data_IF_658662054100
#
_entry.id   IF_658662054100
#
_cell.length_a   1.000
_cell.length_b   1.000
_cell.length_c   1.000
_cell.angle_alpha   90.00
_cell.angle_beta   90.00
_cell.angle_gamma   90.00
#
_symmetry.space_group_name_H-M   'P 1'
#
loop_
_entity.id
_entity.type
_entity.pdbx_description
1 polymer ?
#
# COMPACT_ATOMS: atom_id res chain seq x y z
N UNK A 1 11.93 7.61 3.95
CA UNK A 1 10.77 7.69 2.42
C UNK A 1 9.63 7.63 2.75
N UNK A 2 9.46 5.99 2.57
CA UNK A 2 7.90 5.15 2.59
C UNK A 2 7.09 6.24 3.84
N UNK A 3 7.69 5.75 4.93
CA UNK A 3 6.80 5.73 6.36
C UNK A 3 6.57 7.19 6.28
N UNK A 4 7.85 8.00 5.90
CA UNK A 4 7.62 9.88 5.89
C UNK A 4 6.76 10.11 5.28
N UNK A 5 6.60 9.87 4.14
CA UNK A 5 5.63 10.16 3.02
C UNK A 5 4.17 10.24 3.54
N UNK A 6 3.99 8.59 4.25
CA UNK A 6 2.41 8.38 4.59
C UNK A 6 2.18 9.54 6.31
N UNK A 7 3.47 9.64 7.45
CA UNK A 7 3.12 10.60 8.09
C UNK A 7 2.85 12.01 7.53
N UNK A 8 3.08 12.40 5.98
CA UNK A 8 3.19 13.77 5.97
C UNK A 8 1.54 13.93 5.07
N UNK A 9 0.50 12.59 4.84
CA UNK A 9 -0.77 12.70 4.43
C UNK A 9 -1.98 13.61 4.91
N UNK A 10 -1.93 14.85 3.81
CA UNK A 10 -2.98 15.34 4.78
C UNK A 10 -4.30 14.58 4.32
N UNK A 11 -5.20 14.72 5.47
CA UNK A 11 -6.74 14.01 5.02
C UNK A 11 -7.46 14.50 4.31
N UNK A 12 -7.75 16.28 4.41
CA UNK A 12 -8.24 17.12 3.50
C UNK A 12 -8.47 16.13 1.88
N UNK A 13 -7.46 15.41 1.04
CA UNK A 13 -7.70 15.58 0.16
C UNK A 13 -8.00 13.73 0.33
N UNK A 14 -7.99 12.84 1.09
CA UNK A 14 -8.66 11.71 1.16
C UNK A 14 -9.85 11.02 1.29
N UNK A 15 -10.31 12.58 2.04
CA UNK A 15 -11.33 12.02 3.01
C UNK A 15 -12.85 13.01 1.55
N UNK A 16 -13.38 11.64 1.89
CA UNK A 16 -14.65 12.15 0.89
C UNK A 16 -15.32 13.18 1.68
N UNK A 17 -16.29 14.10 0.99
CA UNK A 17 -16.81 14.52 1.06
C UNK A 17 -17.98 14.37 2.10
N UNK A 18 -18.58 15.07 3.33
CA UNK A 18 -19.52 14.23 3.95
C UNK A 18 -21.24 14.57 3.33
N UNK A 19 -21.13 15.70 2.05
CA UNK A 19 -22.08 16.08 1.48
C UNK A 19 -22.68 14.49 0.71
N UNK A 20 -23.92 14.17 1.33
CA UNK A 20 -25.03 13.18 0.08
C UNK A 20 -26.03 13.97 -0.46
N UNK A 21 -25.94 13.33 -1.50
CA UNK A 21 -27.07 14.36 -2.37
C UNK A 21 -28.74 14.11 -2.06
N UNK A 22 -28.52 12.81 -1.65
CA UNK A 22 -29.75 12.56 -1.24
C UNK A 22 -30.23 12.72 -0.18
N UNK A 23 -29.16 13.05 1.13
CA UNK A 23 -29.57 12.28 3.06
C UNK A 23 -29.22 13.54 3.29
N UNK A 24 -29.21 13.42 4.91
CA UNK A 24 -28.16 14.03 5.93
C UNK A 24 -26.95 13.54 4.92
N UNK A 25 -26.03 14.17 5.95
CA UNK A 25 -24.61 14.23 5.94
C UNK A 25 -23.86 13.06 6.28
N UNK A 26 -22.72 12.08 6.00
CA UNK A 26 -22.28 11.33 6.58
C UNK A 26 -21.67 11.11 7.59
N UNK A 27 -22.19 10.42 8.60
CA UNK A 27 -21.64 10.53 10.26
C UNK A 27 -20.06 10.79 10.22
N UNK A 28 -19.63 9.29 9.58
CA UNK A 28 -18.44 9.37 9.88
C UNK A 28 -17.47 9.49 8.59
N UNK A 29 -16.59 10.32 8.62
CA UNK A 29 -15.43 10.26 7.39
C UNK A 29 -15.02 8.99 7.04
N UNK A 30 -15.55 9.27 5.64
CA UNK A 30 -15.04 7.61 4.76
C UNK A 30 -13.71 8.22 3.48
N UNK A 31 -12.73 7.41 3.51
CA UNK A 31 -11.60 7.45 2.96
C UNK A 31 -11.73 6.28 1.92
N UNK A 32 -11.17 6.52 0.60
CA UNK A 32 -11.08 5.73 -0.69
C UNK A 32 -9.81 5.21 -0.67
N UNK A 33 -9.07 3.90 -1.15
CA UNK A 33 -7.62 3.37 -1.00
C UNK A 33 -7.27 4.46 -2.12
N UNK A 34 -7.81 4.78 -3.55
CA UNK A 34 -7.07 5.54 -4.18
C UNK A 34 -6.47 6.80 -4.07
N UNK A 35 -7.78 7.80 -3.90
CA UNK A 35 -7.01 8.85 -3.31
C UNK A 35 -6.30 9.17 -1.95
N UNK A 36 -6.39 8.24 -1.16
CA UNK A 36 -4.97 7.97 -0.13
C UNK A 36 -3.64 7.44 -0.62
N UNK A 37 -3.78 6.89 -1.81
CA UNK A 37 -2.92 6.23 -2.74
C UNK A 37 -2.33 7.35 -3.60
N UNK A 38 -3.00 8.46 -4.16
CA UNK A 38 -2.39 9.74 -5.07
C UNK A 38 -2.32 10.47 -3.66
N UNK A 39 -2.48 10.65 -2.59
CA UNK A 39 -1.82 11.90 -1.78
C UNK A 39 -0.68 10.87 -0.98
N UNK A 40 -0.33 9.87 -0.80
CA UNK A 40 1.05 9.22 -0.66
C UNK A 40 1.77 9.59 -2.46
N UNK A 41 1.46 9.31 -3.35
CA UNK A 41 2.08 9.72 -4.36
C UNK A 41 2.84 11.38 -4.56
N UNK A 42 1.90 12.13 -3.87
CA UNK A 42 2.22 13.58 -3.72
C UNK A 42 3.39 13.42 -2.97
N UNK A 43 2.89 13.41 -1.51
CA UNK A 43 3.58 13.32 -0.79
C UNK A 43 5.21 12.72 -0.60
N UNK A 44 5.53 11.84 -1.54
CA UNK A 44 6.66 10.96 -1.90
C UNK A 44 7.38 11.71 -3.10
N UNK A 45 6.71 12.43 -4.09
CA UNK A 45 7.51 13.09 -5.03
C UNK A 45 8.12 14.69 -4.48
N UNK A 46 7.32 15.07 -3.36
CA UNK A 46 8.06 16.49 -2.71
C UNK A 46 9.58 15.43 -1.87
N UNK A 47 9.23 14.36 -1.37
CA UNK A 47 9.85 13.94 -0.57
C UNK A 47 11.75 13.66 -2.00
N UNK A 48 10.88 13.34 -2.71
CA UNK A 48 11.94 12.69 -3.83
C UNK A 48 12.72 13.93 -4.69
N UNK A 49 12.30 15.49 -4.37
CA UNK A 49 12.57 16.10 -5.37
C UNK A 49 14.54 16.80 -5.00
N UNK A 50 14.29 15.93 -3.47
CA UNK A 50 15.58 16.37 -2.72
C UNK A 50 16.43 15.53 -2.66
N UNK A 51 16.19 13.94 -3.28
CA UNK A 51 17.03 13.01 -3.12
C UNK A 51 16.41 11.83 -4.19
N UNK A 52 17.52 10.66 -4.51
CA UNK A 52 17.05 9.70 -5.34
C UNK A 52 17.42 9.53 -6.94
N UNK A 53 17.98 10.38 -7.62
CA UNK A 53 18.96 9.85 -8.54
C UNK A 53 18.49 9.49 -10.09
N UNK A 54 18.12 7.51 -10.30
CA UNK A 54 17.46 7.42 -11.02
C UNK A 54 16.14 6.64 -10.98
N UNK A 55 16.11 6.23 -10.03
CA UNK A 55 15.27 5.52 -9.23
C UNK A 55 13.67 6.16 -9.38
N UNK A 56 12.48 5.89 -9.62
CA UNK A 56 11.24 6.30 -9.69
C UNK A 56 10.44 5.62 -9.69
N UNK A 57 8.97 6.09 -8.72
CA UNK A 57 8.15 5.63 -8.05
C UNK A 57 6.67 5.84 -9.14
N UNK A 58 6.29 4.83 -9.83
CA UNK A 58 5.72 4.90 -10.54
C UNK A 58 4.24 4.34 -10.24
N UNK A 59 2.87 4.86 -10.59
CA UNK A 59 1.57 4.01 -10.11
C UNK A 59 0.81 3.52 -11.32
N UNK A 60 0.26 2.87 -11.14
CA UNK A 60 -0.88 1.61 -12.14
C UNK A 60 -0.24 1.37 -13.22
N UNK A 61 0.94 0.88 -13.28
CA UNK A 61 1.52 0.42 -14.27
C UNK A 61 1.58 -1.01 -14.69
N UNK A 62 0.87 -0.80 -16.17
CA UNK A 62 0.40 -1.98 -16.82
C UNK A 62 1.63 -3.10 -17.36
N UNK A 63 1.77 -3.93 -16.60
CA UNK A 63 3.28 -5.28 -17.00
C UNK A 63 2.86 -6.18 -17.41
N UNK A 64 1.39 -6.22 -18.26
CA UNK A 64 0.66 -7.20 -18.83
C UNK A 64 1.37 -7.30 -20.62
N UNK A 65 1.27 -5.32 -20.55
CA UNK A 65 1.65 -4.95 -22.45
C UNK A 65 2.90 -4.96 -22.10
N UNK A 66 3.53 -5.16 -20.93
CA UNK A 66 5.35 -5.60 -21.07
C UNK A 66 5.86 -7.29 -21.48
N UNK A 67 4.54 -7.98 -21.37
CA UNK A 67 4.95 -9.19 -21.63
C UNK A 67 4.62 -10.17 -20.43
N UNK A 68 4.16 -9.77 -19.66
CA UNK A 68 4.19 -10.46 -18.32
C UNK A 68 2.89 -11.10 -18.25
N UNK A 69 2.08 -11.76 -18.29
CA UNK A 69 0.63 -12.34 -18.12
C UNK A 69 0.44 -12.84 -17.29
N UNK A 70 1.22 -13.42 -16.08
CA UNK A 70 1.36 -13.46 -14.62
C UNK A 70 0.76 -12.43 -13.45
N UNK A 71 0.90 -11.10 -14.12
CA UNK A 71 0.43 -10.19 -13.17
C UNK A 71 -0.70 -9.22 -13.96
N UNK A 72 -1.75 -10.02 -14.20
CA UNK A 72 -2.44 -8.89 -14.35
C UNK A 72 -3.32 -8.23 -13.28
N UNK A 73 -2.90 -8.11 -12.25
CA UNK A 73 -3.47 -7.31 -11.18
C UNK A 73 -1.84 -6.73 -10.13
N UNK A 74 -1.93 -5.46 -10.74
CA UNK A 74 -1.10 -4.19 -10.24
C UNK A 74 -0.79 -4.43 -8.85
N UNK A 75 0.66 -4.27 -8.40
CA UNK A 75 0.05 -2.92 -7.15
C UNK A 75 0.19 -2.10 -7.39
N UNK A 76 -0.38 -0.96 -6.50
CA UNK A 76 -0.71 0.48 -6.43
C UNK A 76 0.56 1.04 -7.21
N UNK A 77 1.48 0.63 -6.62
CA UNK A 77 2.93 1.26 -7.01
C UNK A 77 3.99 0.54 -7.30
N UNK A 78 4.89 0.79 -8.02
CA UNK A 78 6.39 0.64 -7.94
C UNK A 78 7.73 1.06 -8.00
N UNK A 79 8.57 0.77 -7.45
CA UNK A 79 9.71 1.38 -7.40
C UNK A 79 10.74 0.71 -7.93
N UNK A 80 11.30 1.69 -9.13
CA UNK A 80 12.27 0.99 -9.64
C UNK A 80 13.19 1.78 -10.84
N UNK A 81 14.12 1.37 -11.38
CA UNK A 81 14.88 2.44 -12.30
C UNK A 81 14.24 1.96 -13.92
N UNK A 82 13.83 3.41 -14.09
CA UNK A 82 13.38 2.88 -15.86
C UNK A 82 14.26 2.18 -16.77
N UNK A 83 13.58 1.32 -17.86
CA UNK A 83 14.24 1.08 -19.05
C UNK A 83 15.62 0.10 -18.81
N UNK A 84 15.08 -0.59 -17.54
CA UNK A 84 15.92 -1.82 -16.85
C UNK A 84 15.46 -3.05 -16.32
N UNK A 85 15.92 -3.83 -16.38
CA UNK A 85 15.15 -5.03 -15.35
C UNK A 85 16.37 -5.09 -14.07
N UNK A 86 16.90 -4.38 -14.50
CA UNK A 86 18.06 -4.10 -12.81
C UNK A 86 17.60 -3.27 -11.86
N UNK A 87 17.73 -3.61 -10.69
CA UNK A 87 17.61 -3.09 -9.74
C UNK A 87 15.80 -2.20 -9.53
N UNK A 88 14.88 -3.12 -9.59
CA UNK A 88 13.60 -3.43 -9.35
C UNK A 88 13.29 -3.85 -7.38
N UNK A 89 13.42 -2.68 -6.85
CA UNK A 89 13.35 -1.95 -5.79
C UNK A 89 12.10 -2.55 -4.76
N UNK A 90 11.11 -2.16 -4.98
CA UNK A 90 9.63 -2.65 -4.32
C UNK A 90 8.59 -2.43 -4.87
N UNK A 91 7.98 -3.29 -4.32
CA UNK A 91 6.45 -2.75 -4.93
C UNK A 91 5.25 -2.43 -3.46
N UNK A 92 4.42 -1.56 -3.64
CA UNK A 92 3.53 -0.95 -2.42
C UNK A 92 1.99 -1.23 -2.90
N UNK A 93 1.66 -1.97 -2.47
CA UNK A 93 0.09 -2.30 -2.20
C UNK A 93 -0.81 -1.51 -0.99
N UNK A 94 -1.90 -0.52 -1.32
CA UNK A 94 -2.60 0.32 -0.32
C UNK A 94 -3.93 -0.59 0.11
N UNK A 95 -4.45 -0.86 1.61
CA UNK A 95 -5.33 -1.95 1.67
C UNK A 95 -6.23 -0.84 3.08
N UNK A 96 -7.88 -0.88 3.15
CA UNK A 96 -7.94 -0.65 4.22
C UNK A 96 -7.82 -2.12 5.19
N UNK A 97 -7.82 -1.27 6.55
CA UNK A 97 -8.25 -2.22 7.79
C UNK A 97 -9.53 -2.54 7.60
N UNK A 98 -10.16 -2.30 7.61
CA UNK A 98 -12.04 -2.13 7.41
C UNK A 98 -12.26 -1.95 6.36
N UNK A 99 -13.46 -2.48 5.69
CA UNK A 99 -14.30 -2.08 4.47
C UNK A 99 -15.89 -2.28 5.28
N UNK A 100 -16.61 -1.60 5.00
CA UNK A 100 -17.99 -1.98 5.68
C UNK A 100 -18.40 -2.41 6.75
N UNK A 101 -17.51 -1.74 8.10
CA UNK A 101 -17.69 -2.54 9.38
C UNK A 101 -16.96 -3.85 9.94
N UNK A 102 -16.72 -4.07 8.56
CA UNK A 102 -15.73 -5.53 8.29
C UNK A 102 -14.41 -5.75 8.29
N UNK A 103 -13.74 -6.46 9.13
CA UNK A 103 -12.26 -6.43 8.77
C UNK A 103 -11.76 -7.19 7.30
N UNK A 104 -10.65 -6.50 6.82
CA UNK A 104 -10.42 -6.47 5.26
C UNK A 104 -9.41 -7.81 5.32
N UNK A 105 -9.03 -8.51 6.35
CA UNK A 105 -7.86 -9.55 5.92
C UNK A 105 -7.43 -10.59 5.41
N UNK A 106 -8.61 -11.17 4.80
CA UNK A 106 -8.78 -12.03 3.75
C UNK A 106 -8.25 -11.43 2.75
N UNK A 107 -8.52 -10.09 2.41
CA UNK A 107 -8.35 -9.11 1.09
C UNK A 107 -6.66 -9.02 1.33
N UNK A 108 -6.24 -8.61 2.23
CA UNK A 108 -5.03 -8.12 2.66
C UNK A 108 -4.36 -9.34 2.61
N UNK A 109 -4.41 -10.41 3.16
CA UNK A 109 -3.76 -11.64 2.55
C UNK A 109 -3.22 -12.69 1.38
N UNK A 110 -4.80 -12.43 0.32
CA UNK A 110 -4.57 -12.09 -0.96
C UNK A 110 -3.48 -11.29 -1.59
N UNK A 111 -3.33 -10.22 -1.08
CA UNK A 111 -3.16 -9.67 -1.58
C UNK A 111 -1.33 -9.43 -1.18
N UNK A 112 -1.18 -10.11 -0.36
CA UNK A 112 0.49 -10.48 -0.05
C UNK A 112 1.12 -11.83 -0.82
N UNK A 113 -0.09 -12.63 -1.38
CA UNK A 113 0.36 -13.66 -2.57
C UNK A 113 0.82 -12.48 -4.39
N UNK A 114 -0.39 -12.21 -3.97
CA UNK A 114 0.05 -11.29 -5.67
C UNK A 114 1.46 -10.32 -5.48
N UNK A 115 1.65 -10.31 -4.30
CA UNK A 115 3.05 -9.45 -4.30
C UNK A 115 4.01 -10.15 -4.12
N UNK A 116 4.52 -11.17 -3.90
CA UNK A 116 5.21 -12.37 -3.81
C UNK A 116 5.32 -12.79 -5.40
N UNK A 117 4.71 -12.72 -6.11
CA UNK A 117 4.97 -13.02 -7.59
C UNK A 117 5.39 -11.76 -7.70
N UNK A 118 6.04 -10.88 -8.02
CA UNK A 118 6.74 -9.84 -8.09
C UNK A 118 7.99 -9.98 -8.09
N UNK A 119 8.09 -10.20 -6.67
CA UNK A 119 9.58 -10.78 -6.23
C UNK A 119 10.39 -12.11 -6.88
N UNK A 120 9.24 -12.57 -7.75
CA UNK A 120 9.94 -14.02 -8.37
C UNK A 120 10.46 -13.36 -10.16
N UNK A 121 11.26 -14.12 -10.51
CA UNK A 121 11.53 -13.84 -11.72
C UNK A 121 10.55 -13.79 -12.56
N UNK A 122 10.33 -13.10 -13.97
CA UNK A 122 11.79 -11.99 -14.34
C UNK A 122 11.72 -10.55 -13.28
N UNK A 123 11.10 -10.65 -12.40
CA UNK A 123 10.86 -8.99 -12.21
C UNK A 123 11.55 -8.85 -10.92
N UNK A 124 12.02 -10.20 -10.06
CA UNK A 124 12.72 -9.64 -9.20
C UNK A 124 12.41 -8.55 -8.06
N UNK A 125 12.17 -8.01 -8.00
CA UNK A 125 11.46 -6.81 -6.77
C UNK A 125 12.31 -7.08 -5.50
N UNK A 126 13.21 -6.64 -4.91
CA UNK A 126 13.48 -7.12 -3.44
C UNK A 126 12.56 -6.84 -2.61
N UNK A 127 11.82 -6.01 -2.42
CA UNK A 127 11.12 -5.66 -0.96
C UNK A 127 9.39 -5.84 -1.77
N UNK A 128 8.40 -6.13 -0.90
CA UNK A 128 7.04 -6.26 -1.11
C UNK A 128 6.35 -5.23 -0.19
N UNK A 129 5.50 -4.11 0.16
CA UNK A 129 5.19 -3.27 1.00
C UNK A 129 3.69 -3.72 0.36
N UNK A 130 2.65 -3.70 2.33
CA UNK A 130 1.37 -3.67 2.45
C UNK A 130 1.26 -2.23 3.35
N UNK A 131 0.54 -1.16 2.66
CA UNK A 131 0.11 -0.61 4.04
C UNK A 131 -1.08 -1.23 4.18
N UNK A 132 -1.82 -0.73 5.57
CA UNK A 132 -2.81 -0.71 5.88
C UNK A 132 -3.37 -0.02 7.13
N UNK A 133 -4.26 0.90 6.37
CA UNK A 133 -4.97 1.88 6.99
C UNK A 133 -6.12 1.72 7.87
N UNK A 134 -6.09 2.66 8.92
CA UNK A 134 -7.41 2.31 9.68
C UNK A 134 -6.71 3.30 11.03
N UNK A 135 -8.14 2.95 12.12
CA UNK A 135 -8.05 3.69 12.98
C UNK A 135 -6.99 2.55 13.78
N UNK A 136 -6.34 3.06 15.26
CA UNK A 136 -6.13 2.38 16.34
C UNK A 136 -6.34 0.92 16.25
N UNK A 137 -7.99 1.10 16.85
CA UNK A 137 -8.46 -0.56 16.97
C UNK A 137 -8.42 -0.94 15.80
N UNK A 138 -8.85 -0.82 14.41
CA UNK A 138 -8.65 -1.53 13.79
C UNK A 138 -7.52 -2.03 13.74
N UNK A 139 -6.32 -1.43 13.12
CA UNK A 139 -5.24 -1.65 13.21
C UNK A 139 -4.76 -2.95 14.34
N UNK A 140 -5.54 -2.65 15.77
CA UNK A 140 -5.05 -3.87 16.66
C UNK A 140 -5.73 -4.88 16.55
N UNK A 141 -7.04 -4.98 15.77
CA UNK A 141 -7.73 -6.09 15.66
C UNK A 141 -6.93 -6.55 13.89
N UNK A 142 -6.38 -6.15 13.04
CA UNK A 142 -5.97 -6.85 11.93
C UNK A 142 -4.55 -7.38 12.27
N UNK A 143 -3.70 -6.71 13.30
CA UNK A 143 -2.65 -7.88 13.61
C UNK A 143 -2.99 -8.74 14.65
N UNK A 144 -3.92 -8.84 15.46
CA UNK A 144 -4.58 -10.54 15.98
C UNK A 144 -4.60 -11.23 14.75
N UNK A 145 -5.16 -10.86 13.82
CA UNK A 145 -5.66 -11.76 12.28
C UNK A 145 -4.13 -11.94 11.41
N UNK A 146 -3.51 -11.38 11.22
CA UNK A 146 -2.66 -10.97 10.66
C UNK A 146 -1.42 -11.57 10.79
N UNK A 147 -1.15 -12.99 11.62
CA UNK A 147 0.23 -13.55 12.27
C UNK A 147 1.63 -13.94 11.23
N UNK A 148 2.59 -13.43 11.31
CA UNK A 148 3.50 -13.75 10.88
C UNK A 148 4.03 -15.57 10.96
N UNK A 149 4.42 -16.53 10.05
CA UNK A 149 4.36 -17.44 10.46
C UNK A 149 6.03 -17.41 11.19
N UNK A 150 6.35 -18.84 11.14
CA UNK A 150 7.45 -19.20 11.47
C UNK A 150 9.09 -19.03 10.30
N UNK A 151 8.20 -19.68 9.03
CA UNK A 151 9.10 -19.52 7.76
C UNK A 151 8.59 -18.91 6.79
N UNK A 152 8.66 -18.43 5.44
CA UNK A 152 7.78 -18.09 4.36
C UNK A 152 8.93 -17.13 3.75
N UNK A 153 7.87 -16.18 2.37
CA UNK A 153 8.43 -14.68 1.69
C UNK A 153 8.24 -13.56 3.34
N UNK A 154 8.95 -12.89 3.04
CA UNK A 154 8.89 -11.64 4.00
C UNK A 154 7.98 -10.52 3.34
N UNK A 155 7.10 -9.93 4.16
CA UNK A 155 6.73 -8.48 3.30
C UNK A 155 6.87 -7.71 4.73
N UNK A 156 6.65 -6.77 4.29
CA UNK A 156 6.96 -5.34 5.16
C UNK A 156 5.53 -4.96 4.90
N UNK A 157 4.64 -4.69 6.71
CA UNK A 157 3.80 -4.38 6.76
C UNK A 157 3.67 -2.90 7.42
N UNK A 158 3.07 -1.76 6.79
CA UNK A 158 3.13 -0.37 7.31
C UNK A 158 1.68 0.31 7.75
N UNK A 159 1.26 0.06 9.44
CA UNK A 159 -0.09 0.37 9.72
C UNK A 159 -0.19 1.45 10.14
N UNK A 160 -0.69 2.45 8.98
CA UNK A 160 -1.17 3.62 9.26
C UNK A 160 -2.35 4.30 9.98
N UNK A 161 -2.33 4.52 11.10
CA UNK A 161 -3.36 5.28 12.16
C UNK A 161 -3.89 6.68 11.63
N UNK A 162 -4.92 6.39 11.35
CA UNK A 162 -5.63 7.76 10.59
C UNK A 162 -5.47 8.97 11.23
N UNK A 163 -5.85 8.60 13.03
CA UNK A 163 -6.00 9.38 14.27
C UNK A 163 -4.98 10.37 14.42
N UNK A 164 -3.93 9.76 14.05
CA UNK A 164 -2.40 10.39 14.84
C UNK A 164 -1.46 10.43 13.52
N UNK A 165 -2.13 10.43 11.85
CA UNK A 165 -1.16 10.61 10.72
C UNK A 165 0.54 9.76 11.11
N UNK A 166 0.03 8.78 11.97
CA UNK A 166 1.58 7.75 12.22
C UNK A 166 1.35 6.50 11.58
N UNK A 167 3.08 5.88 10.96
CA UNK A 167 2.64 4.61 10.45
C UNK A 167 3.95 3.84 11.67
N UNK A 168 3.61 2.78 12.05
CA UNK A 168 4.44 1.82 12.54
C UNK A 168 4.74 0.41 11.70
N UNK A 169 6.00 0.42 11.43
CA UNK A 169 6.51 -0.72 10.58
C UNK A 169 6.94 -2.54 11.05
N UNK A 170 6.16 -3.22 10.80
CA UNK A 170 6.27 -4.28 10.72
C UNK A 170 6.94 -5.25 9.44
N UNK A 171 7.72 -6.39 10.35
CA UNK A 171 7.79 -7.58 8.93
C UNK A 171 7.27 -8.76 9.69
N UNK A 172 6.66 -8.95 8.43
CA UNK A 172 5.82 -10.76 8.52
C UNK A 172 5.81 -11.35 7.63
N UNK A 173 6.67 -13.27 7.72
CA UNK A 173 6.96 -14.14 7.26
C UNK A 173 5.45 -14.93 6.85
N UNK A 174 5.18 -15.14 5.55
CA UNK A 174 4.34 -15.61 4.54
C UNK A 174 4.09 -16.28 3.95
N UNK A 175 3.53 -17.29 4.03
CA UNK A 175 3.18 -18.69 2.98
C UNK A 175 1.59 -19.30 3.38
N UNK A 176 1.12 -19.21 1.64
CA UNK A 176 -0.24 -19.94 1.71
C UNK A 176 -0.18 -21.57 2.27
#
# INVERSE_FOLDING_TARGET
MVKTALENIDLNYVTLSRLVYDRNSLENPVFQEKPFAYEFYHQFRKLYENDFGEVVLQAEVNKSAQGYPNCKKMPDFILHTPETRRNNFGVIEFKRAYVNGNSNASKIKKDFNKLFNFKKPPLRYKTAIEVIIGTENEIKRQKKLIKSKENGESIWILWFNIENLNAEKDKIFWFE
#
